data_IF_554644692795
#
_entry.id   IF_554644692795
#
_cell.length_a   1.000
_cell.length_b   1.000
_cell.length_c   1.000
_cell.angle_alpha   90.00
_cell.angle_beta   90.00
_cell.angle_gamma   90.00
#
_symmetry.space_group_name_H-M   'P 1'
#
loop_
_entity.id
_entity.type
_entity.pdbx_description
1 polymer ?
#
# COMPACT_ATOMS: atom_id res chain seq x y z
N UNK A 1 -2.07 11.18 3.66
CA UNK A 1 -2.11 10.05 2.21
C UNK A 1 -3.32 10.15 1.72
N UNK A 2 -3.67 9.69 0.39
CA UNK A 2 -4.57 9.71 -0.51
C UNK A 2 -4.31 7.64 0.05
N UNK A 3 -5.57 6.86 0.35
CA UNK A 3 -5.62 6.00 0.61
C UNK A 3 -6.87 5.20 -0.35
N UNK A 4 -6.35 4.05 -0.64
CA UNK A 4 -7.26 3.60 -1.89
C UNK A 4 -7.82 2.35 -0.69
N UNK A 5 -8.93 2.28 -0.04
CA UNK A 5 -9.50 1.18 0.97
C UNK A 5 -10.66 0.59 -0.17
N UNK A 6 -10.57 -0.84 -0.25
CA UNK A 6 -11.66 -1.46 -0.52
C UNK A 6 -11.71 -2.90 -0.34
N UNK A 7 -12.68 -3.45 -0.44
CA UNK A 7 -13.36 -4.81 0.21
C UNK A 7 -14.44 -5.72 -1.13
N UNK A 8 -14.36 -6.89 -1.05
CA UNK A 8 -15.48 -7.43 -1.53
C UNK A 8 -16.82 -6.86 -1.05
N UNK A 9 -17.50 -6.07 -2.33
CA UNK A 9 -18.93 -6.03 -2.07
C UNK A 9 -19.83 -7.67 -1.75
N UNK A 10 -19.11 -8.75 -1.88
CA UNK A 10 -20.01 -9.65 -1.45
C UNK A 10 -20.25 -9.68 -0.05
N UNK A 11 -18.67 -9.33 1.23
CA UNK A 11 -19.02 -9.45 2.32
C UNK A 11 -19.65 -8.74 2.72
N UNK A 12 -20.18 -7.24 2.33
CA UNK A 12 -20.98 -6.31 2.62
C UNK A 12 -21.77 -5.99 3.57
N UNK A 13 -23.11 -7.13 3.23
CA UNK A 13 -23.87 -7.61 4.06
C UNK A 13 -23.40 -8.11 5.32
N UNK A 14 -22.42 -8.73 5.84
CA UNK A 14 -22.00 -9.77 7.27
C UNK A 14 -20.89 -8.50 7.49
N UNK A 15 -20.13 -7.67 7.18
CA UNK A 15 -18.87 -7.20 7.49
C UNK A 15 -19.09 -5.43 7.45
N UNK A 16 -20.48 -4.95 7.19
CA UNK A 16 -20.70 -3.51 6.58
C UNK A 16 -20.02 -2.61 7.64
N UNK A 17 -20.39 -3.38 9.28
CA UNK A 17 -19.67 -2.32 10.65
C UNK A 17 -18.08 -2.44 10.51
N UNK A 18 -17.89 -3.56 10.00
CA UNK A 18 -15.94 -3.67 9.73
C UNK A 18 -15.49 -2.58 8.77
N UNK A 19 -16.17 -2.89 7.53
CA UNK A 19 -15.85 -1.94 6.59
C UNK A 19 -15.81 -0.58 7.18
N UNK A 20 -17.09 0.19 7.80
CA UNK A 20 -17.28 1.69 8.18
C UNK A 20 -16.40 1.94 9.29
N UNK A 21 -15.82 1.41 10.32
CA UNK A 21 -14.98 1.25 11.40
C UNK A 21 -13.36 1.48 10.73
N UNK A 22 -13.23 0.63 9.46
CA UNK A 22 -12.19 0.65 8.78
C UNK A 22 -11.43 1.79 8.26
N UNK A 23 -13.13 2.49 7.41
CA UNK A 23 -13.06 3.51 6.64
C UNK A 23 -12.87 4.91 7.48
N UNK A 24 -13.84 5.01 8.53
CA UNK A 24 -13.31 5.88 9.57
C UNK A 24 -12.35 6.46 10.22
N UNK A 25 -11.39 4.92 10.45
CA UNK A 25 -10.05 5.31 11.23
C UNK A 25 -9.10 5.64 10.47
N UNK A 26 -9.40 5.13 8.97
CA UNK A 26 -8.48 6.41 7.94
C UNK A 26 -8.24 7.39 8.04
N UNK A 27 -9.95 8.31 7.73
CA UNK A 27 -9.59 9.38 8.06
C UNK A 27 -9.59 10.41 9.40
N UNK A 28 -10.05 9.15 10.53
CA UNK A 28 -9.77 9.78 11.66
C UNK A 28 -7.75 9.72 12.19
N UNK A 29 -7.80 9.07 11.34
CA UNK A 29 -5.76 9.25 11.30
C UNK A 29 -5.26 10.32 10.36
N UNK A 30 -6.22 10.96 9.77
CA UNK A 30 -5.94 11.98 9.26
C UNK A 30 -5.43 12.02 7.57
N UNK A 31 -6.23 10.74 6.67
CA UNK A 31 -5.71 10.28 5.74
C UNK A 31 -7.24 10.75 4.67
N UNK A 32 -6.81 10.30 3.97
CA UNK A 32 -7.83 10.75 2.96
C UNK A 32 -8.54 9.64 2.02
N UNK A 33 -9.53 9.17 2.10
CA UNK A 33 -9.94 7.94 1.13
C UNK A 33 -10.58 8.90 -0.09
N UNK A 34 -9.98 7.71 -1.37
CA UNK A 34 -10.32 8.43 -2.68
C UNK A 34 -11.68 7.82 -3.07
N UNK A 35 -11.89 6.78 -2.56
CA UNK A 35 -12.70 5.84 -2.96
C UNK A 35 -14.02 5.72 -1.97
N UNK A 36 -15.19 5.66 -2.43
CA UNK A 36 -16.23 5.15 -1.10
C UNK A 36 -17.04 3.99 -1.38
N UNK A 37 -17.02 3.19 -2.42
CA UNK A 37 -18.05 2.21 -3.65
C UNK A 37 -18.26 1.38 -2.21
N UNK A 38 -17.10 1.04 -1.42
CA UNK A 38 -17.98 -0.28 -0.06
C UNK A 38 -18.19 0.06 0.69
N UNK A 39 -18.61 1.70 0.79
CA UNK A 39 -19.81 2.20 2.02
C UNK A 39 -20.79 2.73 1.53
N UNK A 40 -20.75 3.32 0.23
CA UNK A 40 -21.98 3.71 -0.92
C UNK A 40 -22.86 3.16 -1.29
N UNK A 41 -21.77 1.64 -1.79
CA UNK A 41 -21.96 0.96 -2.87
C UNK A 41 -23.37 -0.02 -2.64
N UNK A 42 -24.16 0.04 -3.77
CA UNK A 42 -25.53 -1.17 -3.57
C UNK A 42 -24.78 -2.21 -4.47
N UNK A 43 -24.98 -3.20 -3.46
CA UNK A 43 -24.52 -4.66 -3.94
C UNK A 43 -25.32 -5.56 -5.09
N UNK A 44 -26.89 -4.92 -5.22
CA UNK A 44 -27.35 -5.42 -5.97
C UNK A 44 -26.78 -4.98 -7.56
N UNK A 45 -27.21 -3.70 -7.61
CA UNK A 45 -26.80 -2.96 -8.66
C UNK A 45 -25.40 -3.12 -8.94
N UNK A 46 -24.85 -3.02 -8.18
CA UNK A 46 -22.99 -3.80 -8.81
C UNK A 46 -22.70 -5.07 -9.63
N UNK A 47 -23.84 -6.12 -9.05
CA UNK A 47 -23.83 -7.21 -10.15
C UNK A 47 -24.66 -7.68 -11.54
N UNK A 48 -25.56 -6.53 -10.77
CA UNK A 48 -26.57 -6.51 -12.34
C UNK A 48 -26.08 -5.42 -13.09
N UNK A 49 -25.36 -4.98 -13.37
CA UNK A 49 -25.05 -3.43 -14.24
C UNK A 49 -24.33 -4.42 -15.57
N UNK A 50 -24.38 -2.86 -16.38
CA UNK A 50 -24.31 -3.38 -18.04
C UNK A 50 -22.30 -3.82 -18.10
N UNK A 51 -22.53 -4.25 -19.09
CA UNK A 51 -20.84 -4.10 -19.63
C UNK A 51 -20.48 -2.81 -19.71
N UNK A 52 -20.52 -1.61 -19.65
CA UNK A 52 -20.19 -0.10 -19.85
C UNK A 52 -19.99 0.22 -18.09
N UNK A 53 -20.99 -0.17 -17.25
CA UNK A 53 -20.83 0.03 -15.75
C UNK A 53 -19.79 -0.79 -15.37
N UNK A 54 -19.31 -2.18 -16.03
CA UNK A 54 -18.07 -3.12 -15.16
C UNK A 54 -17.06 -2.64 -15.83
N UNK A 55 -16.83 -1.77 -17.13
CA UNK A 55 -15.45 -1.30 -17.56
C UNK A 55 -15.77 0.21 -16.76
N UNK A 56 -16.47 1.04 -16.36
CA UNK A 56 -16.63 1.88 -15.90
C UNK A 56 -15.80 1.95 -14.51
N UNK A 57 -16.24 0.57 -13.66
CA UNK A 57 -15.70 0.19 -12.22
C UNK A 57 -14.69 0.27 -13.10
N UNK A 58 -14.00 -0.80 -13.49
CA UNK A 58 -12.17 -1.26 -13.76
C UNK A 58 -11.27 -0.39 -13.62
N UNK A 59 -11.98 0.68 -14.85
CA UNK A 59 -11.32 1.76 -15.01
C UNK A 59 -10.89 2.23 -13.99
N UNK A 60 -12.00 3.34 -13.18
CA UNK A 60 -12.07 3.50 -11.46
C UNK A 60 -10.99 2.93 -10.75
N UNK A 61 -11.31 1.52 -10.70
CA UNK A 61 -10.58 0.94 -9.62
C UNK A 61 -9.02 1.23 -10.01
N UNK A 62 -8.58 0.43 -11.07
CA UNK A 62 -6.96 0.98 -11.69
C UNK A 62 -6.45 2.38 -11.97
N UNK A 63 -7.29 3.42 -11.47
CA UNK A 63 -6.86 4.66 -11.57
C UNK A 63 -6.88 4.94 -10.37
N UNK A 64 -7.60 4.82 -9.29
CA UNK A 64 -7.32 4.19 -7.94
C UNK A 64 -6.15 3.95 -7.25
N UNK A 65 -5.95 2.37 -8.04
CA UNK A 65 -4.88 1.39 -7.35
C UNK A 65 -3.17 2.83 -8.11
N UNK A 66 -3.47 3.83 -9.40
CA UNK A 66 -2.10 4.80 -9.49
C UNK A 66 -1.93 5.26 -8.84
N UNK A 67 -3.42 6.04 -8.07
CA UNK A 67 -3.57 8.04 -7.69
C UNK A 67 -3.33 7.59 -6.02
N UNK A 68 -3.79 6.53 -5.98
CA UNK A 68 -3.43 6.76 -4.04
C UNK A 68 -1.78 6.03 -3.54
N UNK A 69 -1.59 7.12 -2.71
CA UNK A 69 -0.09 6.46 -1.78
C UNK A 69 -0.25 5.09 -1.44
N UNK A 70 -1.25 4.98 -0.89
CA UNK A 70 -1.24 3.46 -0.03
C UNK A 70 -2.80 2.74 -0.36
N UNK A 71 -2.65 1.56 -0.67
CA UNK A 71 -3.45 0.66 -1.02
C UNK A 71 -3.92 -0.12 0.41
N UNK A 72 -5.30 0.09 0.84
CA UNK A 72 -5.86 -0.85 1.94
C UNK A 72 -6.57 -1.91 1.65
N UNK A 73 -7.02 -3.34 1.48
CA UNK A 73 -7.60 -4.54 1.21
C UNK A 73 -8.35 -5.10 2.36
N UNK A 74 -9.54 -5.27 2.34
CA UNK A 74 -10.02 -6.35 3.30
C UNK A 74 -10.20 -7.64 2.70
N UNK A 75 -9.92 -8.70 3.12
CA UNK A 75 -9.55 -9.82 2.18
C UNK A 75 -9.99 -10.95 3.53
N UNK A 76 -10.90 -11.21 4.02
CA UNK A 76 -11.58 -11.80 4.93
C UNK A 76 -12.68 -12.67 3.91
N UNK A 77 -12.99 -12.53 3.09
CA UNK A 77 -13.62 -12.54 2.22
C UNK A 77 -12.96 -12.89 0.59
N UNK A 78 -12.74 -14.08 0.16
CA UNK A 78 -12.45 -14.52 -1.32
C UNK A 78 -13.01 -13.96 -2.38
N UNK A 79 -12.33 -13.21 -2.82
CA UNK A 79 -12.68 -12.25 -4.07
C UNK A 79 -11.49 -12.19 -4.92
N UNK A 80 -12.17 -12.59 -6.11
CA UNK A 80 -11.14 -12.23 -7.50
C UNK A 80 -11.06 -10.88 -7.64
N UNK A 81 -11.39 -9.89 -7.21
CA UNK A 81 -11.05 -8.59 -7.38
C UNK A 81 -10.11 -7.89 -6.43
N UNK A 82 -9.95 -8.77 -5.10
CA UNK A 82 -9.35 -8.38 -3.92
C UNK A 82 -7.97 -9.03 -4.40
N UNK A 83 -7.73 -10.28 -4.49
CA UNK A 83 -6.29 -10.86 -5.20
C UNK A 83 -6.00 -10.11 -6.72
N UNK A 84 -6.78 -9.60 -7.56
CA UNK A 84 -6.01 -8.88 -8.64
C UNK A 84 -5.75 -7.57 -8.21
N UNK A 85 -6.74 -6.83 -7.72
CA UNK A 85 -6.01 -5.54 -6.84
C UNK A 85 -4.72 -5.67 -6.25
N UNK A 86 -4.84 -6.52 -5.58
CA UNK A 86 -2.90 -6.86 -4.93
C UNK A 86 -2.33 -6.69 -5.30
N UNK A 87 -2.38 -7.98 -6.62
CA UNK A 87 -1.20 -7.72 -7.48
C UNK A 87 -0.81 -6.55 -8.41
N UNK A 88 -2.18 -6.09 -8.86
CA UNK A 88 -1.68 -4.65 -9.26
C UNK A 88 -0.87 -2.99 -8.73
N UNK A 89 -1.56 -3.52 -7.61
CA UNK A 89 -1.21 -2.89 -6.54
C UNK A 89 0.00 -2.33 -6.02
N UNK A 90 1.00 -4.13 -6.04
CA UNK A 90 2.45 -4.36 -6.05
C UNK A 90 3.33 -4.50 -7.36
N UNK A 91 2.29 -4.54 -8.24
CA UNK A 91 2.81 -4.25 -9.94
C UNK A 91 3.29 -2.73 -10.18
N UNK A 92 2.55 -2.32 -9.57
CA UNK A 92 2.39 -0.66 -9.32
C UNK A 92 3.37 0.44 -8.40
N UNK A 93 3.98 -0.92 -7.51
CA UNK A 93 5.23 -0.20 -7.01
C UNK A 93 4.26 0.34 -5.24
N UNK A 94 3.30 0.15 -5.08
CA UNK A 94 2.46 1.03 -4.29
C UNK A 94 2.21 0.02 -3.08
N UNK A 95 2.83 0.27 -1.42
CA UNK A 95 2.81 -0.03 -0.26
C UNK A 95 1.18 -0.46 0.03
N UNK A 96 0.51 -2.11 0.14
CA UNK A 96 -0.30 -2.52 0.45
C UNK A 96 -0.49 -2.76 1.72
N UNK A 97 -1.45 -3.12 2.42
CA UNK A 97 -2.20 -3.47 3.44
C UNK A 97 -3.62 -4.78 3.52
N UNK A 98 -3.04 -5.83 3.38
CA UNK A 98 -4.55 -6.72 3.32
C UNK A 98 -4.21 -6.76 5.12
N UNK A 99 -5.69 -6.67 5.46
CA UNK A 99 -6.70 -6.56 6.42
C UNK A 99 -7.64 -8.03 6.25
N UNK A 100 -7.82 -9.14 7.41
CA UNK A 100 -8.29 -9.54 7.73
C UNK A 100 -9.04 -9.83 8.55
N UNK A 101 -9.92 -10.60 9.25
CA UNK A 101 -10.85 -10.70 10.51
C UNK A 101 -10.37 -11.90 10.80
N UNK A 102 -9.58 -11.90 12.12
CA UNK A 102 -9.17 -13.57 12.98
C UNK A 102 -10.28 -14.47 12.21
N UNK A 103 -9.32 -15.79 12.32
CA UNK A 103 -10.34 -16.86 11.70
C UNK A 103 -10.57 -16.83 10.35
N UNK A 104 -10.27 -15.58 9.38
CA UNK A 104 -10.92 -15.68 8.22
C UNK A 104 -8.70 -15.25 7.11
N UNK A 105 -8.48 -15.73 7.64
CA UNK A 105 -6.96 -16.10 7.26
C UNK A 105 -6.62 -16.49 5.69
N UNK A 106 -6.31 -15.21 5.06
CA UNK A 106 -6.09 -15.23 3.48
C UNK A 106 -4.50 -15.78 3.05
N UNK A 107 -5.01 -17.49 3.18
CA UNK A 107 -3.65 -18.52 3.36
C UNK A 107 -2.91 -18.02 2.47
N UNK A 108 -3.32 -17.76 0.75
CA UNK A 108 -2.42 -17.39 0.21
C UNK A 108 -1.45 -16.19 -0.07
N UNK A 109 -2.43 -15.49 0.21
CA UNK A 109 -1.60 -14.07 0.55
C UNK A 109 -0.17 -13.77 1.47
N UNK A 110 -0.70 -14.83 2.77
CA UNK A 110 0.66 -14.41 3.64
C UNK A 110 1.95 -15.01 2.83
N UNK A 111 1.78 -16.09 1.93
CA UNK A 111 3.09 -16.66 1.25
C UNK A 111 3.55 -15.65 0.32
N UNK A 112 3.16 -14.50 0.09
CA UNK A 112 4.09 -13.54 -0.70
C UNK A 112 4.59 -12.96 0.00
N UNK A 113 6.03 -13.06 -0.41
CA UNK A 113 7.82 -12.50 -0.07
C UNK A 113 7.72 -11.34 -0.70
N UNK A 114 6.94 -9.74 -0.74
CA UNK A 114 6.67 -8.75 -1.01
C UNK A 114 7.02 -6.97 0.25
N UNK A 115 8.46 -6.69 0.58
CA UNK A 115 8.63 -6.07 0.98
C UNK A 115 7.63 -4.50 1.89
N UNK A 116 6.72 -4.28 0.30
CA UNK A 116 5.98 -3.51 0.87
C UNK A 116 4.73 -3.53 1.09
N UNK A 117 4.01 -5.39 0.94
CA UNK A 117 2.73 -6.27 1.42
C UNK A 117 2.82 -6.00 2.91
N UNK A 118 2.29 -5.72 3.46
CA UNK A 118 1.45 -6.39 5.11
C UNK A 118 0.19 -7.04 5.18
N UNK A 119 0.72 -8.44 5.57
CA UNK A 119 -1.19 -9.22 5.75
C UNK A 119 -1.35 -8.72 7.45
N UNK A 120 -2.06 -8.25 8.03
CA UNK A 120 -2.29 -7.82 9.28
C UNK A 120 -3.94 -8.04 9.63
N UNK A 121 -4.31 -9.52 10.49
CA UNK A 121 -5.23 -9.12 11.25
C UNK A 121 -5.47 -8.73 11.99
N UNK A 122 -7.09 -8.50 11.97
CA UNK A 122 -7.71 -7.88 13.51
C UNK A 122 -8.58 -8.14 13.87
N UNK A 123 -9.18 -7.81 15.25
CA UNK A 123 -10.75 -8.28 15.63
C UNK A 123 -11.95 -6.99 16.18
N UNK A 124 -12.95 -6.98 15.92
CA UNK A 124 -13.56 -5.60 15.94
C UNK A 124 -13.33 -4.64 16.99
N UNK A 125 -12.41 -4.51 18.03
CA UNK A 125 -12.22 -3.83 18.91
C UNK A 125 -10.27 -2.99 18.76
N UNK A 126 -9.50 -3.80 18.23
CA UNK A 126 -8.17 -3.78 17.53
C UNK A 126 -8.38 -3.12 16.19
N UNK A 127 -9.25 -2.86 14.87
CA UNK A 127 -9.00 -2.15 14.34
C UNK A 127 -8.55 -0.77 14.01
N UNK A 128 -8.56 -0.08 15.05
CA UNK A 128 -8.28 1.13 14.95
C UNK A 128 -6.41 1.27 15.16
N UNK A 129 -5.78 0.22 16.27
CA UNK A 129 -4.69 0.13 16.19
C UNK A 129 -3.93 -0.44 15.18
N UNK A 130 -4.40 -1.34 14.81
CA UNK A 130 -3.86 -2.08 13.66
C UNK A 130 -3.45 -1.62 12.26
N UNK A 131 -4.74 -0.78 12.54
CA UNK A 131 -4.34 -0.11 11.06
C UNK A 131 -3.48 1.31 10.98
N UNK A 132 -3.58 1.72 12.80
CA UNK A 132 -2.30 2.79 12.71
C UNK A 132 -0.89 2.41 12.44
N UNK A 133 -0.98 1.27 13.26
CA UNK A 133 0.27 0.25 13.17
C UNK A 133 0.81 0.37 11.47
N UNK A 134 -0.32 -0.85 10.96
CA UNK A 134 0.33 -0.94 9.66
C UNK A 134 0.59 0.17 8.86
N UNK A 135 -0.18 1.57 9.06
CA UNK A 135 -0.21 2.58 7.69
C UNK A 135 1.30 3.04 8.35
N UNK A 136 2.24 2.92 9.78
CA UNK A 136 2.98 3.48 10.51
C UNK A 136 3.85 3.08 9.99
N UNK A 137 4.40 1.81 9.44
CA UNK A 137 4.90 0.45 8.46
C UNK A 137 4.99 0.79 7.26
N UNK A 138 3.98 1.05 7.00
CA UNK A 138 3.62 1.49 5.51
C UNK A 138 4.51 2.90 5.10
N UNK A 139 4.67 3.78 5.93
CA UNK A 139 4.62 5.23 5.87
C UNK A 139 6.71 5.05 5.61
N UNK A 140 7.20 4.07 7.22
CA UNK A 140 8.36 4.00 6.53
C UNK A 140 9.11 3.60 5.51
N UNK A 141 8.18 2.51 5.23
CA UNK A 141 8.77 1.59 3.79
C UNK A 141 8.72 2.46 2.71
N UNK A 142 8.04 3.50 2.75
CA UNK A 142 7.42 4.80 1.30
C UNK A 142 8.62 5.18 0.87
N UNK A 143 8.87 4.52 -0.32
CA UNK A 143 10.25 5.34 -1.09
C UNK A 143 10.23 6.99 -0.88
N UNK A 144 10.82 7.60 -0.11
CA UNK A 144 10.92 9.13 0.15
C UNK A 144 12.28 9.02 -1.05
N UNK A 145 11.23 10.53 -2.23
CA UNK A 145 11.99 10.63 -3.31
C UNK A 145 12.77 11.81 -2.65
N UNK A 146 13.82 12.03 -2.12
CA UNK A 146 15.19 13.17 -1.96
C UNK A 146 15.49 13.70 -3.22
N UNK A 147 15.48 14.62 -3.43
CA UNK A 147 16.31 15.69 -4.45
C UNK A 147 17.21 16.95 -3.86
N UNK A 148 18.47 16.99 -4.43
CA UNK A 148 19.34 17.62 -3.85
C UNK A 148 20.47 18.11 -5.21
N UNK A 149 20.89 19.32 -4.91
CA UNK A 149 21.66 19.61 -6.36
C UNK A 149 22.98 18.93 -5.83
N UNK A 150 23.87 18.81 -7.09
CA UNK A 150 25.15 18.22 -6.71
C UNK A 150 26.29 18.91 -7.38
N UNK A 151 27.75 19.50 -6.94
CA UNK A 151 28.59 19.98 -8.19
C UNK A 151 28.72 18.90 -9.35
N UNK A 152 29.34 19.87 -10.77
CA UNK A 152 29.69 19.67 -11.62
C UNK A 152 30.85 18.20 -11.33
N UNK A 153 31.58 17.86 -10.47
CA UNK A 153 32.90 17.66 -9.78
C UNK A 153 32.08 15.86 -9.61
N UNK A 154 31.25 16.01 -8.81
CA UNK A 154 30.39 14.95 -7.61
C UNK A 154 29.68 14.42 -8.95
N UNK A 155 29.21 15.18 -9.87
CA UNK A 155 28.29 14.65 -11.37
C UNK A 155 29.56 13.92 -12.04
N UNK A 156 30.63 14.47 -12.64
CA UNK A 156 31.52 13.22 -13.37
C UNK A 156 32.46 12.64 -12.71
N UNK A 157 31.78 12.40 -11.26
CA UNK A 157 32.59 11.14 -10.70
C UNK A 157 31.45 10.16 -10.49
N UNK A 158 30.36 10.56 -10.30
CA UNK A 158 29.26 9.05 -10.33
C UNK A 158 28.89 8.85 -11.90
N UNK A 159 29.27 9.48 -12.89
CA UNK A 159 29.46 9.36 -14.04
C UNK A 159 30.33 8.45 -14.44
N UNK A 160 31.65 8.48 -14.11
CA UNK A 160 32.42 7.56 -14.08
C UNK A 160 32.36 6.57 -13.62
N UNK A 161 31.95 6.15 -12.42
CA UNK A 161 31.42 4.96 -11.44
C UNK A 161 30.44 4.18 -11.99
N UNK A 162 29.15 4.52 -12.66
CA UNK A 162 27.95 4.35 -14.24
C UNK A 162 28.90 3.58 -14.83
N UNK A 163 30.03 4.22 -15.30
CA UNK A 163 30.72 3.80 -16.67
C UNK A 163 31.32 2.78 -16.13
N UNK A 164 32.19 2.26 -15.45
CA UNK A 164 33.40 1.50 -14.54
C UNK A 164 32.64 0.16 -14.16
N UNK A 165 32.08 0.99 -12.94
CA UNK A 165 31.33 -0.23 -12.23
C UNK A 165 30.07 -0.75 -12.68
N UNK A 166 29.39 -0.36 -13.39
CA UNK A 166 28.20 -0.88 -14.34
C UNK A 166 27.16 -0.68 -13.47
N UNK A 167 27.02 -0.18 -12.28
CA UNK A 167 25.88 0.30 -11.09
C UNK A 167 25.06 2.27 -12.11
N UNK A 168 23.80 1.82 -11.43
CA UNK A 168 23.04 3.32 -11.36
C UNK A 168 23.65 4.20 -10.52
N UNK A 169 23.99 5.36 -10.62
CA UNK A 169 24.11 6.66 -9.60
C UNK A 169 23.63 6.50 -8.18
N UNK A 170 21.91 6.15 -8.71
CA UNK A 170 21.48 5.86 -7.36
C UNK A 170 21.45 4.82 -6.42
N UNK A 171 21.82 3.68 -7.11
CA UNK A 171 22.76 2.54 -6.38
C UNK A 171 23.64 3.06 -5.71
N UNK A 172 24.78 3.35 -6.51
CA UNK A 172 25.74 3.50 -5.96
C UNK A 172 25.91 4.54 -4.33
N UNK A 173 24.88 6.01 -4.53
CA UNK A 173 24.87 7.01 -3.44
C UNK A 173 24.46 5.95 -2.37
N UNK A 174 23.16 5.14 -2.91
CA UNK A 174 22.30 4.12 -1.44
C UNK A 174 23.33 3.39 -0.91
N UNK A 175 24.11 2.85 -1.61
CA UNK A 175 24.95 2.06 -0.74
C UNK A 175 25.91 2.58 -0.23
N UNK A 176 26.54 3.91 -0.21
CA UNK A 176 27.71 4.91 0.48
C UNK A 176 26.84 5.07 1.48
N UNK A 177 25.54 5.44 1.49
CA UNK A 177 24.74 5.62 2.44
C UNK A 177 24.59 5.17 3.70
N UNK A 178 24.05 4.09 3.22
CA UNK A 178 23.61 2.36 4.07
C UNK A 178 24.82 1.77 4.71
N UNK A 179 25.78 2.08 3.99
CA UNK A 179 26.92 2.10 4.77
C UNK A 179 27.81 2.91 5.72
N UNK A 180 27.53 4.21 5.52
CA UNK A 180 27.50 5.08 6.72
C UNK A 180 26.56 5.18 7.96
N UNK A 181 25.51 4.77 7.58
CA UNK A 181 24.46 4.48 8.39
C UNK A 181 24.71 3.09 9.32
N UNK A 182 25.47 2.16 8.78
CA UNK A 182 25.97 1.24 9.48
C UNK A 182 27.00 1.14 10.54
N UNK A 183 28.34 2.20 10.21
CA UNK A 183 29.11 2.43 10.96
C UNK A 183 29.01 3.75 12.05
N UNK A 184 27.73 4.13 12.08
CA UNK A 184 27.23 5.23 12.54
C UNK A 184 26.84 5.42 13.87
N UNK A 185 27.61 5.35 15.35
CA UNK A 185 27.17 4.53 16.11
C UNK A 185 25.99 5.74 16.97
N UNK A 186 26.28 7.06 16.42
CA UNK A 186 25.22 8.28 17.56
C UNK A 186 23.99 8.04 16.72
N UNK A 187 23.90 8.04 15.15
CA UNK A 187 22.53 7.60 14.98
C UNK A 187 22.04 5.97 15.27
N UNK A 188 22.79 5.06 15.40
CA UNK A 188 22.49 3.99 15.93
C UNK A 188 21.99 3.87 17.70
N UNK A 189 22.59 5.11 18.43
CA UNK A 189 21.81 5.05 19.91
C UNK A 189 20.93 5.71 19.58
N UNK A 190 19.75 6.42 18.40
CA UNK A 190 18.94 7.19 18.51
C UNK A 190 17.74 6.36 17.99
N UNK A 191 18.49 5.25 16.83
CA UNK A 191 17.40 5.06 16.76
C UNK A 191 18.10 2.78 15.81
#
# INVERSE_FOLDING_TARGET
MKVYFTASLRGKKNNDLDYTKIYSAIENLGHQNIDDLVISGNTQQFYTGSHNDQLSLYKKALDNVKTADLIILEVSIPSLSMGFLLLKALEASKPVIALYKVGYSPFFALGIDDERLQVVDYTEESIEEELKSAIEVAQEKADVRFNFFISPAIGRYLDWVSRVKKIPRSVYLRALIEKEIENNEEYRKLF
#
